data_IF_440388483785
#
_entry.id   IF_440388483785
#
_cell.length_a   1.000
_cell.length_b   1.000
_cell.length_c   1.000
_cell.angle_alpha   90.00
_cell.angle_beta   90.00
_cell.angle_gamma   90.00
#
_symmetry.space_group_name_H-M   'P 1'
#
loop_
_entity.id
_entity.type
_entity.pdbx_description
1 polymer ?
#
# COMPACT_ATOMS: atom_id res chain seq x y z
N UNK A 1 -1.07 -12.29 -17.56
CA UNK A 1 -0.12 -11.03 -17.63
C UNK A 1 -0.83 -10.03 -16.21
N UNK A 2 0.10 -9.87 -15.25
CA UNK A 2 -0.35 -8.75 -14.47
C UNK A 2 0.68 -7.42 -14.43
N UNK A 3 -0.08 -6.30 -13.96
CA UNK A 3 0.65 -4.64 -13.84
C UNK A 3 -0.08 -4.51 -12.75
N UNK A 4 0.74 -3.55 -11.84
CA UNK A 4 0.14 -2.38 -10.86
C UNK A 4 1.25 -1.31 -10.95
N UNK A 5 0.82 -0.26 -10.20
CA UNK A 5 1.66 0.44 -10.20
C UNK A 5 2.78 0.83 -10.14
N UNK A 6 3.19 0.34 -8.57
CA UNK A 6 4.59 -0.43 -7.86
C UNK A 6 5.08 -1.22 -8.75
N UNK A 7 4.75 -2.41 -9.57
CA UNK A 7 5.65 -3.17 -10.63
C UNK A 7 5.89 -2.68 -11.20
N UNK A 8 5.44 -1.33 -12.37
CA UNK A 8 5.60 -0.50 -13.04
C UNK A 8 6.83 0.20 -13.05
N UNK A 9 6.45 1.26 -11.58
CA UNK A 9 7.82 1.52 -11.25
C UNK A 9 9.30 1.10 -11.07
N UNK A 10 8.78 -0.11 -10.05
CA UNK A 10 10.17 -1.10 -10.12
C UNK A 10 10.77 -1.39 -11.49
N UNK A 11 10.18 -1.38 -12.53
CA UNK A 11 10.48 -1.69 -14.05
C UNK A 11 11.25 -0.44 -14.24
N UNK A 12 10.44 0.23 -14.19
CA UNK A 12 11.15 1.87 -15.13
C UNK A 12 12.47 2.68 -14.01
N UNK A 13 12.52 1.72 -12.94
CA UNK A 13 13.48 2.71 -11.96
C UNK A 13 14.85 1.53 -12.19
N UNK A 14 14.67 0.36 -12.07
CA UNK A 14 15.26 -0.70 -12.43
C UNK A 14 15.13 -2.57 -12.50
N UNK A 15 14.84 -2.39 -13.89
CA UNK A 15 14.38 -3.91 -14.65
C UNK A 15 15.36 -5.22 -13.34
N UNK A 16 16.66 -5.21 -13.14
CA UNK A 16 17.34 -6.51 -12.32
C UNK A 16 16.47 -6.01 -11.20
N UNK A 17 16.18 -5.21 -10.55
CA UNK A 17 15.04 -5.40 -8.85
C UNK A 17 13.58 -6.05 -9.37
N UNK A 18 13.09 -5.27 -10.91
CA UNK A 18 11.96 -5.90 -11.56
C UNK A 18 12.22 -7.21 -11.37
N UNK A 19 13.32 -7.89 -11.76
CA UNK A 19 13.26 -9.29 -12.07
C UNK A 19 12.94 -9.78 -11.13
N UNK A 20 14.02 -10.01 -9.87
CA UNK A 20 14.02 -10.27 -8.74
C UNK A 20 13.28 -10.61 -7.38
N UNK A 21 12.35 -9.45 -8.22
CA UNK A 21 10.57 -9.19 -7.18
C UNK A 21 9.52 -10.10 -7.53
N UNK A 22 9.78 -9.75 -9.35
CA UNK A 22 8.55 -10.94 -9.51
C UNK A 22 9.14 -12.03 -10.34
N UNK A 23 10.05 -12.44 -10.48
CA UNK A 23 10.32 -13.87 -11.35
C UNK A 23 11.34 -14.33 -10.41
N UNK A 24 11.00 -14.67 -9.30
CA UNK A 24 12.57 -15.31 -8.64
C UNK A 24 12.36 -16.96 -8.64
N UNK A 25 11.32 -17.08 -8.67
CA UNK A 25 10.46 -18.60 -8.86
C UNK A 25 11.08 -19.75 -9.93
N UNK A 26 11.83 -18.92 -10.61
CA UNK A 26 12.20 -20.04 -11.64
C UNK A 26 13.71 -20.38 -12.19
N UNK A 27 14.95 -20.04 -10.69
CA UNK A 27 15.54 -20.75 -10.66
C UNK A 27 15.83 -21.28 -9.16
N UNK A 28 16.89 -22.12 -8.67
CA UNK A 28 17.66 -22.76 -7.96
C UNK A 28 17.69 -22.07 -6.75
N UNK A 29 17.73 -20.06 -7.13
CA UNK A 29 18.44 -19.45 -6.17
C UNK A 29 16.56 -18.83 -5.34
N UNK A 30 15.97 -19.57 -5.76
CA UNK A 30 14.42 -19.09 -5.57
C UNK A 30 14.58 -18.67 -3.84
N UNK A 31 15.23 -19.59 -2.81
CA UNK A 31 15.27 -19.54 -1.55
C UNK A 31 15.91 -17.67 -0.82
N UNK A 32 16.76 -17.80 -1.41
CA UNK A 32 17.87 -16.45 -1.05
C UNK A 32 17.03 -15.77 -1.47
N UNK A 33 16.52 -15.55 -2.82
CA UNK A 33 15.94 -13.95 -3.25
C UNK A 33 14.74 -14.00 -2.63
N UNK A 34 14.05 -14.83 -2.18
CA UNK A 34 12.59 -15.45 -1.33
C UNK A 34 13.14 -14.57 0.11
N UNK A 35 14.16 -14.64 0.75
CA UNK A 35 14.53 -14.68 1.99
C UNK A 35 14.52 -12.93 2.14
N UNK A 36 15.79 -12.48 1.11
CA UNK A 36 15.80 -11.28 0.74
C UNK A 36 15.33 -10.15 0.61
N UNK A 37 14.16 -10.45 -0.44
CA UNK A 37 13.00 -9.68 -1.20
C UNK A 37 11.99 -9.72 0.26
N UNK A 38 12.24 -10.10 1.45
CA UNK A 38 11.22 -9.74 2.80
C UNK A 38 11.58 -9.17 3.51
N UNK A 39 13.28 -9.20 3.61
CA UNK A 39 13.97 -7.78 4.40
C UNK A 39 13.25 -6.63 4.08
N UNK A 40 12.88 -5.81 5.82
CA UNK A 40 12.35 -4.32 5.33
C UNK A 40 13.37 -3.36 6.29
N UNK A 41 12.96 -2.48 5.61
CA UNK A 41 13.30 -1.37 6.86
C UNK A 41 12.27 -0.53 7.86
N UNK A 42 12.90 -0.14 8.96
CA UNK A 42 12.20 -0.03 10.11
C UNK A 42 11.08 0.96 9.52
N UNK A 43 11.17 2.03 8.71
CA UNK A 43 9.72 3.24 8.36
C UNK A 43 8.85 2.22 7.63
N UNK A 44 9.59 1.08 6.84
CA UNK A 44 8.81 0.71 5.80
C UNK A 44 7.62 0.00 6.96
N UNK A 45 8.12 -0.42 8.00
CA UNK A 45 7.12 -1.27 9.14
C UNK A 45 6.34 -0.19 10.01
N UNK A 46 7.28 0.91 10.12
CA UNK A 46 6.08 2.14 10.40
C UNK A 46 5.11 2.01 9.61
N UNK A 47 4.83 2.27 8.63
CA UNK A 47 3.86 2.44 7.40
C UNK A 47 3.22 1.70 7.54
N UNK A 48 3.83 0.64 7.24
CA UNK A 48 2.45 -1.21 7.42
C UNK A 48 2.22 -1.50 8.87
N UNK A 49 2.25 -0.83 9.83
CA UNK A 49 1.62 -1.24 11.44
C UNK A 49 0.65 -0.13 11.36
N UNK A 50 0.96 1.47 10.36
CA UNK A 50 0.00 2.47 10.68
C UNK A 50 -1.74 1.91 9.50
N UNK A 51 -0.80 1.49 8.04
CA UNK A 51 -2.06 0.87 7.30
C UNK A 51 -2.91 -0.40 8.36
N UNK A 52 -1.96 -1.12 8.51
CA UNK A 52 -2.97 -2.24 9.67
C UNK A 52 -3.90 -2.08 10.73
N UNK A 53 -3.24 -0.61 11.66
CA UNK A 53 -4.02 0.03 12.63
C UNK A 53 -5.46 0.97 12.27
N UNK A 54 -4.91 1.54 11.08
CA UNK A 54 -5.86 1.93 10.67
C UNK A 54 -7.40 1.22 9.99
N UNK A 55 -7.02 0.25 9.19
CA UNK A 55 -8.26 -1.20 8.51
C UNK A 55 -8.89 -1.93 9.89
N UNK A 56 -7.93 -2.18 10.68
CA UNK A 56 -8.21 -2.67 12.19
C UNK A 56 -9.44 -1.70 13.03
N UNK A 57 -9.33 -0.18 13.14
CA UNK A 57 -10.06 0.58 13.49
C UNK A 57 -11.16 0.84 12.57
N UNK A 58 -11.15 0.41 11.13
CA UNK A 58 -12.57 1.04 10.56
C UNK A 58 -13.06 -0.33 10.41
N UNK A 59 -12.82 -1.67 10.85
CA UNK A 59 -13.16 -2.98 10.89
C UNK A 59 -13.99 -2.83 12.51
N UNK A 60 -13.60 -2.21 13.32
CA UNK A 60 -13.91 -1.66 14.62
C UNK A 60 -15.14 -1.23 14.44
N UNK A 61 -14.96 -0.38 13.82
CA UNK A 61 -16.02 1.19 13.07
C UNK A 61 -17.18 0.21 12.82
N UNK A 62 -17.08 -0.52 11.83
CA UNK A 62 -17.93 -1.32 11.01
C UNK A 62 -19.02 -1.84 11.96
N UNK A 63 -18.03 -2.79 13.14
CA UNK A 63 -18.77 -3.69 14.24
C UNK A 63 -19.65 -3.41 15.49
N UNK A 64 -18.69 -1.88 15.74
CA UNK A 64 -19.23 -1.34 16.86
C UNK A 64 -19.51 0.28 16.83
N UNK A 65 -19.85 0.36 15.86
CA UNK A 65 -19.89 1.95 15.63
C UNK A 65 -18.69 3.34 15.98
N UNK A 66 -17.56 2.70 16.51
CA UNK A 66 -17.04 3.60 17.45
C UNK A 66 -15.44 3.27 16.79
N UNK A 67 -14.81 4.12 16.54
CA UNK A 67 -12.76 4.04 16.10
C UNK A 67 -12.24 3.71 17.77
N UNK A 68 -11.66 2.63 17.91
CA UNK A 68 -10.70 2.79 19.43
C UNK A 68 -10.12 3.97 19.79
N UNK A 69 -10.62 3.96 21.04
CA UNK A 69 -9.66 5.16 21.78
C UNK A 69 -8.79 5.38 22.03
N UNK A 70 -8.08 4.02 21.96
CA UNK A 70 -6.18 3.85 22.03
C UNK A 70 -5.50 3.62 20.64
N UNK A 71 -6.25 3.85 19.52
CA UNK A 71 -5.90 3.64 18.46
C UNK A 71 -4.05 3.84 18.13
N UNK A 72 -3.59 5.23 18.51
CA UNK A 72 -2.47 5.42 18.64
C UNK A 72 -1.23 4.48 19.29
N UNK A 73 -1.62 4.41 20.89
CA UNK A 73 -1.22 3.30 21.49
C UNK A 73 -1.01 1.68 21.19
N UNK A 74 -2.35 1.62 20.89
CA UNK A 74 -1.71 0.08 20.05
C UNK A 74 -1.40 -0.17 18.92
N UNK A 75 -1.56 1.11 17.93
CA UNK A 75 -0.17 0.90 16.87
C UNK A 75 1.20 1.28 17.39
N UNK A 76 1.73 1.81 18.22
CA UNK A 76 3.49 1.76 18.81
C UNK A 76 3.41 0.35 19.41
N UNK A 77 2.50 -0.45 19.99
CA UNK A 77 2.59 -1.34 21.15
C UNK A 77 2.81 -2.59 19.35
N UNK A 78 1.82 -2.28 18.48
CA UNK A 78 1.98 -3.09 17.25
C UNK A 78 3.69 -3.03 16.77
N UNK A 79 3.71 -1.91 16.26
CA UNK A 79 5.06 -1.89 15.95
C UNK A 79 6.60 -2.22 16.83
N UNK A 80 5.99 -1.77 17.96
CA UNK A 80 7.12 -2.84 18.61
C UNK A 80 7.22 -4.54 19.06
N UNK A 81 6.09 -4.76 18.95
CA UNK A 81 5.89 -6.47 18.62
C UNK A 81 6.45 -7.01 17.64
N UNK A 82 6.06 -5.74 16.35
CA UNK A 82 6.88 -6.41 15.06
C UNK A 82 8.70 -6.64 15.15
N UNK A 83 9.36 -5.25 15.45
CA UNK A 83 10.44 -5.05 15.26
C UNK A 83 10.95 -6.06 16.60
N UNK A 84 10.03 -6.45 17.93
CA UNK A 84 10.80 -7.55 18.83
C UNK A 84 10.81 -8.48 17.82
N UNK A 85 10.23 -9.20 17.09
CA UNK A 85 10.04 -10.35 16.74
C UNK A 85 10.65 -10.23 15.23
N UNK A 86 11.54 -9.47 14.65
CA UNK A 86 12.41 -9.17 13.79
C UNK A 86 13.93 -10.31 14.27
N UNK A 87 14.35 -10.18 14.93
CA UNK A 87 15.67 -11.08 15.50
C UNK A 87 15.38 -12.87 15.30
N UNK A 88 14.26 -13.47 15.81
CA UNK A 88 14.02 -14.07 15.81
C UNK A 88 13.33 -14.86 14.79
N UNK A 89 12.91 -14.05 13.67
CA UNK A 89 12.71 -14.39 12.31
C UNK A 89 13.71 -14.44 11.74
N UNK A 90 14.96 -13.91 11.59
CA UNK A 90 16.14 -13.71 10.83
C UNK A 90 16.88 -14.92 11.69
N UNK A 91 16.53 -15.73 12.72
CA UNK A 91 17.61 -16.17 13.13
C UNK A 91 16.85 -18.07 12.49
N UNK A 92 15.58 -17.89 12.24
CA UNK A 92 15.10 -18.80 11.60
C UNK A 92 15.58 -18.91 10.10
N UNK A 93 15.51 -18.20 9.43
CA UNK A 93 15.86 -17.77 8.11
C UNK A 93 17.21 -18.27 7.60
N UNK A 94 18.23 -17.90 8.81
CA UNK A 94 19.82 -18.44 8.64
C UNK A 94 19.77 -19.97 8.81
N UNK A 95 18.73 -20.45 10.01
CA UNK A 95 18.94 -21.41 9.74
C UNK A 95 18.10 -22.78 8.32
N UNK A 96 17.80 -21.89 7.61
CA UNK A 96 17.15 -22.13 6.62
C UNK A 96 15.23 -22.60 6.63
N UNK A 97 14.98 -21.91 7.65
CA UNK A 97 13.75 -21.69 7.61
C UNK A 97 12.43 -20.40 6.86
N UNK A 98 11.74 -20.92 6.07
CA UNK A 98 10.94 -19.92 5.91
C UNK A 98 10.76 -18.96 6.44
N UNK A 99 10.37 -17.03 6.52
CA UNK A 99 9.74 -16.76 7.32
C UNK A 99 8.19 -16.97 7.20
N UNK A 100 7.38 -16.91 8.16
CA UNK A 100 6.24 -16.57 8.50
C UNK A 100 5.76 -15.71 7.37
N UNK A 101 4.23 -15.99 6.28
CA UNK A 101 3.86 -15.19 5.71
C UNK A 101 3.73 -13.91 6.52
N UNK A 102 3.80 -13.05 5.57
CA UNK A 102 3.72 -11.54 6.31
C UNK A 102 4.44 -11.10 7.13
N UNK A 103 5.47 -11.79 7.65
CA UNK A 103 6.55 -10.99 8.33
C UNK A 103 7.47 -10.09 7.36
N UNK A 104 7.82 -9.02 8.15
CA UNK A 104 9.20 -8.10 7.73
C UNK A 104 10.06 -8.14 8.76
N UNK A 105 10.95 -8.88 8.81
CA UNK A 105 12.70 -9.02 8.91
C UNK A 105 13.37 -7.78 8.66
N UNK A 106 13.51 -7.67 9.90
CA UNK A 106 14.69 -6.07 9.66
C UNK A 106 15.88 -6.40 8.93
N UNK A 107 16.17 -5.85 8.15
CA UNK A 107 17.57 -5.64 7.41
C UNK A 107 18.74 -6.07 8.48
N UNK A 108 18.96 -4.94 9.13
CA UNK A 108 19.68 -5.33 10.12
C UNK A 108 20.35 -6.06 10.95
N UNK A 109 19.01 -6.66 11.37
CA UNK A 109 19.42 -7.99 12.46
C UNK A 109 19.62 -8.90 10.85
N UNK A 110 19.30 -9.11 9.66
CA UNK A 110 19.96 -10.12 8.91
C UNK A 110 21.48 -9.55 8.48
N UNK A 111 21.72 -8.23 8.20
CA UNK A 111 22.84 -8.18 8.13
C UNK A 111 23.96 -7.67 9.45
N UNK A 112 23.59 -8.03 10.71
CA UNK A 112 23.86 -7.93 11.65
C UNK A 112 24.56 -6.50 12.17
N UNK A 113 23.88 -5.89 11.97
CA UNK A 113 24.47 -3.87 12.14
C UNK A 113 23.07 -3.43 13.40
N UNK A 114 23.38 -2.93 14.36
CA UNK A 114 22.32 -2.11 15.22
C UNK A 114 21.58 -1.38 14.87
N UNK A 115 19.98 -1.29 14.83
CA UNK A 115 19.29 -0.09 14.51
C UNK A 115 19.24 0.76 15.57
N UNK A 116 19.99 1.91 15.21
CA UNK A 116 19.97 3.20 15.78
C UNK A 116 18.73 3.53 16.45
N UNK A 117 18.89 3.87 18.24
CA UNK A 117 18.28 4.08 18.86
C UNK A 117 17.01 5.05 19.06
N UNK A 118 17.66 6.69 18.19
CA UNK A 118 17.01 7.57 17.39
C UNK A 118 16.13 7.00 16.35
N UNK A 119 16.28 6.42 15.04
CA UNK A 119 15.89 5.71 14.29
C UNK A 119 14.98 5.12 14.86
N UNK A 120 14.92 4.43 15.70
CA UNK A 120 13.89 3.18 16.36
C UNK A 120 12.58 4.45 16.76
N UNK A 121 12.75 5.61 18.12
CA UNK A 121 12.08 6.34 18.17
C UNK A 121 11.64 7.06 17.27
N UNK A 122 12.14 7.64 15.82
CA UNK A 122 11.44 8.75 14.94
C UNK A 122 10.80 7.44 14.33
N UNK A 123 10.95 6.06 14.25
CA UNK A 123 9.53 5.57 13.76
C UNK A 123 8.69 5.15 14.97
N UNK A 124 8.72 5.25 16.13
CA UNK A 124 7.72 5.29 17.18
C UNK A 124 6.58 6.57 17.00
N UNK A 125 7.21 7.50 16.83
CA UNK A 125 6.52 8.91 16.63
C UNK A 125 5.69 8.87 15.81
N UNK A 126 6.61 8.49 14.09
CA UNK A 126 5.45 8.41 12.74
C UNK A 126 4.59 7.60 13.44
N UNK A 127 4.86 6.18 13.39
CA UNK A 127 3.14 5.51 13.86
C UNK A 127 2.52 6.32 14.83
N UNK A 128 2.80 7.32 15.69
CA UNK A 128 1.74 7.85 16.37
C UNK A 128 1.27 8.54 15.77
N UNK A 129 1.83 9.85 15.63
CA UNK A 129 1.93 10.83 14.57
C UNK A 129 0.40 10.32 13.68
N UNK A 130 0.94 9.52 12.78
CA UNK A 130 -0.06 9.26 11.99
C UNK A 130 -1.26 8.94 12.18
N UNK A 131 -1.59 8.26 13.50
CA UNK A 131 -2.79 7.39 14.00
C UNK A 131 -3.53 8.45 14.74
N UNK A 132 -3.12 9.85 15.03
CA UNK A 132 -3.36 10.30 15.76
C UNK A 132 -4.17 11.45 14.90
N UNK A 133 -3.00 11.76 13.49
CA UNK A 133 -3.55 12.87 12.27
C UNK A 133 -4.80 11.82 11.60
N UNK A 134 -5.25 10.89 11.78
CA UNK A 134 -5.92 9.88 11.09
C UNK A 134 -7.53 10.18 11.73
N UNK A 135 -7.05 10.02 12.86
CA UNK A 135 -8.57 10.04 13.93
C UNK A 135 -8.80 11.70 13.95
N UNK A 136 -7.97 12.85 13.68
CA UNK A 136 -8.36 13.97 13.87
C UNK A 136 -8.59 14.53 12.69
N UNK A 137 -8.34 13.56 11.41
CA UNK A 137 -8.82 14.23 9.98
C UNK A 137 -9.94 14.47 9.74
N UNK A 138 -10.42 15.43 8.55
CA UNK A 138 -11.62 15.43 8.25
C UNK A 138 -11.99 14.37 7.36
N UNK A 139 -11.00 13.51 6.67
CA UNK A 139 -11.31 12.20 5.75
C UNK A 139 -12.41 11.44 6.97
N UNK A 140 -12.04 11.13 7.89
CA UNK A 140 -12.59 10.28 9.02
C UNK A 140 -14.31 10.82 9.12
N UNK A 141 -14.48 12.22 9.24
CA UNK A 141 -16.12 12.46 9.44
C UNK A 141 -16.77 11.88 8.31
N UNK A 142 -15.95 12.26 6.89
CA UNK A 142 -16.54 11.86 5.84
C UNK A 142 -16.68 10.20 5.52
N UNK A 143 -15.95 9.66 5.91
CA UNK A 143 -16.08 8.17 6.02
C UNK A 143 -17.36 7.74 7.18
N UNK A 144 -17.71 8.53 8.45
CA UNK A 144 -18.50 8.34 9.06
C UNK A 144 -19.74 8.40 8.23
N UNK A 145 -19.95 9.72 7.70
CA UNK A 145 -21.10 10.24 7.15
C UNK A 145 -21.69 9.37 6.12
N UNK A 146 -21.17 9.08 5.38
CA UNK A 146 -20.91 7.78 3.85
C UNK A 146 -21.48 6.48 4.51
N UNK A 147 -21.20 5.74 5.81
CA UNK A 147 -21.92 5.04 6.99
C UNK A 147 -21.15 3.40 6.05
N UNK A 148 -20.96 2.64 7.21
CA UNK A 148 -20.19 1.24 6.72
C UNK A 148 -20.74 0.82 5.39
N UNK A 149 -22.03 0.57 5.73
CA UNK A 149 -22.88 0.40 4.06
C UNK A 149 -22.47 0.56 2.67
N UNK A 150 -21.82 1.86 2.40
CA UNK A 150 -21.64 2.85 1.33
C UNK A 150 -19.60 2.62 1.55
N UNK A 151 -19.03 1.51 2.42
CA UNK A 151 -18.01 1.51 2.11
C UNK A 151 -17.71 -0.01 1.18
N UNK A 152 -16.18 0.83 0.59
CA UNK A 152 -15.45 -0.48 -0.50
C UNK A 152 -14.99 -1.63 0.84
N UNK A 153 -14.90 -2.97 0.60
CA UNK A 153 -14.73 -3.94 1.64
C UNK A 153 -13.41 -3.35 1.87
N UNK A 154 -12.68 -3.59 3.46
CA UNK A 154 -12.05 -3.41 4.03
C UNK A 154 -10.68 -4.43 3.59
N UNK A 155 -9.83 -4.20 3.32
CA UNK A 155 -8.55 -5.06 3.17
C UNK A 155 -8.38 -6.10 4.24
N UNK A 156 -8.40 -7.13 4.19
CA UNK A 156 -8.06 -8.47 4.87
C UNK A 156 -6.63 -8.85 4.83
N UNK A 157 -5.54 -8.69 5.56
CA UNK A 157 -3.95 -9.55 4.83
C UNK A 157 -4.47 -10.79 4.09
N UNK A 158 -5.46 -11.62 4.19
CA UNK A 158 -5.46 -12.69 3.51
C UNK A 158 -6.60 -12.36 2.20
N UNK A 159 -6.86 -11.20 2.11
CA UNK A 159 -7.28 -11.00 0.70
C UNK A 159 -6.98 -10.68 -0.16
N UNK A 160 -7.26 -11.53 -1.74
CA UNK A 160 -6.65 -10.90 -3.11
C UNK A 160 -6.74 -9.44 -3.34
N UNK A 161 -5.47 -8.73 -3.74
CA UNK A 161 -5.67 -7.03 -3.68
C UNK A 161 -6.93 -6.64 -4.67
N UNK A 162 -7.44 -5.74 -4.75
CA UNK A 162 -8.41 -5.36 -5.60
C UNK A 162 -7.92 -5.08 -7.28
N UNK A 163 -8.30 -5.62 -8.32
CA UNK A 163 -8.03 -5.81 -9.34
C UNK A 163 -9.48 -5.50 -10.63
N UNK A 164 -8.93 -5.35 -11.45
CA UNK A 164 -9.59 -5.16 -12.91
C UNK A 164 -9.17 -5.50 -13.92
N UNK A 165 -9.69 -5.50 -14.86
CA UNK A 165 -9.41 -6.37 -16.57
C UNK A 165 -9.04 -4.94 -17.43
N UNK A 166 -8.12 -5.36 -18.45
CA UNK A 166 -7.70 -3.93 -19.34
C UNK A 166 -7.70 -5.47 -20.54
N UNK A 167 -8.83 -5.67 -21.22
CA UNK A 167 -8.60 -6.89 -22.37
C UNK A 167 -8.11 -7.80 -21.18
N UNK A 168 -7.17 -8.71 -21.64
CA UNK A 168 -6.78 -10.00 -21.34
C UNK A 168 -5.32 -9.54 -19.71
N UNK A 169 -4.95 -8.30 -19.52
CA UNK A 169 -4.15 -7.63 -18.59
C UNK A 169 -5.21 -7.46 -17.17
N UNK A 170 -4.34 -8.15 -16.36
CA UNK A 170 -4.95 -7.89 -14.80
C UNK A 170 -4.23 -6.57 -14.67
N UNK A 171 -4.97 -5.84 -13.79
CA UNK A 171 -4.70 -4.31 -13.87
C UNK A 171 -5.26 -3.96 -12.23
N UNK A 172 -3.72 -4.65 -10.83
CA UNK A 172 -4.19 -4.14 -9.95
C UNK A 172 -4.29 -2.93 -8.99
N UNK A 173 -5.62 -2.60 -8.31
CA UNK A 173 -5.78 -1.02 -7.91
C UNK A 173 -5.45 -1.16 -6.66
N UNK A 174 -4.81 -1.21 -5.69
CA UNK A 174 -4.53 -1.43 -4.27
C UNK A 174 -4.45 -0.44 -3.31
N UNK A 175 -5.92 0.15 -3.95
CA UNK A 175 -6.78 1.65 -2.51
C UNK A 175 -6.16 1.04 -1.49
N UNK A 176 -6.57 2.10 -0.32
CA UNK A 176 -6.79 1.73 0.95
C UNK A 176 -8.29 1.48 1.08
N UNK A 177 -8.96 2.51 1.22
CA UNK A 177 -10.39 2.79 0.83
C UNK A 177 -11.23 3.40 0.05
N UNK A 178 -12.06 2.68 -1.07
CA UNK A 178 -13.59 3.40 -1.12
C UNK A 178 -14.68 3.85 -0.28
N UNK A 179 -15.16 4.63 -0.72
CA UNK A 179 -16.85 5.19 -0.38
C UNK A 179 -17.78 5.65 -0.85
N UNK A 180 -18.77 5.53 -1.01
CA UNK A 180 -19.76 6.59 -1.92
C UNK A 180 -20.60 7.61 -0.83
N UNK A 181 -20.69 8.46 -1.14
CA UNK A 181 -21.24 9.66 -0.46
C UNK A 181 -21.74 10.66 -1.44
N UNK A 182 -23.00 10.97 -1.35
CA UNK A 182 -23.67 11.95 -2.36
C UNK A 182 -23.84 11.62 -3.91
N UNK A 183 -24.20 10.33 -4.50
CA UNK A 183 -23.86 9.85 -5.63
C UNK A 183 -22.24 10.03 -6.17
N UNK A 184 -21.13 9.85 -5.57
CA UNK A 184 -19.94 10.02 -6.01
C UNK A 184 -19.10 9.09 -5.30
N UNK A 185 -18.07 8.67 -6.11
CA UNK A 185 -17.25 7.91 -5.22
C UNK A 185 -15.94 7.89 -4.88
N UNK A 186 -15.39 7.63 -3.65
CA UNK A 186 -13.99 8.51 -3.30
C UNK A 186 -13.15 7.41 -2.78
N UNK A 187 -12.07 7.37 -3.49
CA UNK A 187 -11.04 6.53 -3.27
C UNK A 187 -9.96 6.97 -2.52
N UNK A 188 -9.41 6.75 -1.50
CA UNK A 188 -8.39 7.33 -0.44
C UNK A 188 -6.98 6.53 -0.55
N UNK A 189 -6.31 6.94 -0.15
CA UNK A 189 -4.73 6.06 -0.10
C UNK A 189 -4.00 7.00 0.83
N UNK A 190 -3.58 6.05 2.11
CA UNK A 190 -2.84 6.66 3.16
C UNK A 190 -1.86 6.71 3.17
N UNK A 191 -0.63 8.08 3.51
CA UNK A 191 0.51 8.33 2.80
C UNK A 191 1.12 8.20 4.49
N UNK A 192 2.20 7.43 4.55
CA UNK A 192 3.05 7.58 5.57
C UNK A 192 4.39 8.70 5.65
N UNK A 193 4.52 9.00 4.41
CA UNK A 193 5.50 9.55 4.08
C UNK A 193 5.56 11.10 3.71
N UNK A 194 6.34 12.06 3.88
CA UNK A 194 5.99 13.20 3.83
C UNK A 194 5.81 13.59 2.32
N UNK A 195 4.65 14.90 2.18
CA UNK A 195 4.05 15.18 0.58
C UNK A 195 5.60 16.13 -0.03
N UNK A 196 6.66 15.37 -0.34
CA UNK A 196 7.25 16.25 -1.41
C UNK A 196 7.24 16.06 -2.82
N UNK A 197 7.43 16.75 -3.59
CA UNK A 197 7.01 17.02 -5.18
C UNK A 197 7.48 15.57 -6.06
N UNK A 198 8.03 14.71 -5.80
CA UNK A 198 8.82 13.16 -6.18
C UNK A 198 7.56 12.84 -5.34
N UNK A 199 7.12 12.61 -4.56
CA UNK A 199 5.91 11.63 -3.69
C UNK A 199 4.32 11.71 -4.38
N UNK A 200 4.27 13.27 -4.24
CA UNK A 200 3.05 13.90 -4.72
C UNK A 200 3.04 13.14 -6.39
N UNK A 201 3.70 13.38 -7.28
CA UNK A 201 3.74 13.02 -8.24
C UNK A 201 3.25 11.73 -8.16
N UNK A 202 4.28 10.65 -8.08
CA UNK A 202 3.76 9.38 -7.50
C UNK A 202 2.52 8.78 -7.12
N UNK A 203 1.79 9.69 -5.82
CA UNK A 203 1.00 9.46 -5.75
C UNK A 203 0.02 9.50 -6.67
N UNK A 204 0.04 11.02 -7.28
CA UNK A 204 -1.18 11.59 -8.50
C UNK A 204 -1.45 10.01 -9.52
N UNK A 205 -0.04 9.66 -10.12
CA UNK A 205 0.02 8.59 -10.77
C UNK A 205 -0.81 7.32 -10.12
N UNK A 206 -0.63 6.65 -9.38
CA UNK A 206 -1.08 5.87 -8.42
C UNK A 206 -2.62 6.33 -8.24
N UNK A 207 -2.85 7.13 -7.90
CA UNK A 207 -4.61 7.53 -7.97
C UNK A 207 -5.47 7.76 -9.07
N UNK A 208 -4.48 7.79 -10.44
CA UNK A 208 -4.72 7.85 -11.70
C UNK A 208 -5.44 6.54 -12.19
N UNK A 209 -4.65 5.58 -11.78
CA UNK A 209 -5.12 4.10 -11.74
C UNK A 209 -6.07 3.89 -10.88
N UNK A 210 -6.32 3.77 -9.63
CA UNK A 210 -7.50 3.84 -8.82
C UNK A 210 -8.38 4.57 -9.19
N UNK A 211 -8.68 5.95 -9.75
CA UNK A 211 -10.29 6.35 -10.35
C UNK A 211 -9.99 5.67 -11.91
N UNK A 212 -9.19 4.66 -12.56
CA UNK A 212 -9.48 3.92 -13.68
C UNK A 212 -10.07 2.56 -13.04
N UNK A 213 -9.72 2.01 -11.67
CA UNK A 213 -10.61 0.94 -11.45
C UNK A 213 -12.23 1.61 -11.13
N UNK A 214 -12.27 2.28 -10.74
CA UNK A 214 -14.15 3.42 -10.43
C UNK A 214 -14.47 2.96 -11.45
N UNK A 215 -14.02 3.82 -12.55
CA UNK A 215 -14.29 3.66 -13.95
C UNK A 215 -14.74 2.18 -14.45
N UNK A 216 -13.74 1.40 -14.64
CA UNK A 216 -13.91 0.11 -15.33
C UNK A 216 -14.41 -1.01 -14.62
N UNK A 217 -14.45 -0.81 -13.26
CA UNK A 217 -14.86 -2.21 -12.55
C UNK A 217 -16.37 -1.67 -11.50
N UNK A 218 -16.06 -0.92 -11.11
CA UNK A 218 -17.16 -0.12 -9.98
C UNK A 218 -18.08 1.05 -10.97
N UNK A 219 -17.99 0.99 -11.99
CA UNK A 219 -19.12 1.72 -12.99
C UNK A 219 -19.30 2.92 -13.28
N UNK A 220 -18.68 3.66 -12.37
CA UNK A 220 -19.02 5.18 -12.22
C UNK A 220 -18.31 5.78 -13.24
N UNK A 221 -19.12 7.02 -13.93
CA UNK A 221 -18.89 7.89 -14.67
C UNK A 221 -17.17 8.79 -14.02
N UNK A 222 -16.26 9.57 -14.68
CA UNK A 222 -15.26 10.19 -14.47
C UNK A 222 -15.37 11.01 -14.04
N UNK A 223 -16.58 11.70 -14.04
CA UNK A 223 -16.73 13.26 -13.00
C UNK A 223 -17.48 12.98 -11.48
N UNK A 224 -17.79 11.75 -11.14
CA UNK A 224 -18.16 11.14 -10.17
C UNK A 224 -17.00 10.75 -9.39
N UNK A 225 -16.30 10.49 -10.23
CA UNK A 225 -14.59 9.55 -9.17
C UNK A 225 -13.77 10.98 -8.22
N UNK A 226 -13.35 10.40 -7.42
CA UNK A 226 -13.06 11.15 -6.53
C UNK A 226 -11.49 10.62 -5.82
N UNK A 227 -10.71 11.21 -6.21
CA UNK A 227 -9.43 10.47 -5.52
C UNK A 227 -9.05 11.23 -4.49
N UNK A 228 -7.50 10.87 -3.58
CA UNK A 228 -6.92 11.64 -2.63
C UNK A 228 -6.12 11.01 -1.93
N UNK A 229 -4.63 10.88 -1.59
CA UNK A 229 -3.61 11.17 -1.02
C UNK A 229 -4.03 11.76 0.28
N UNK A 230 -4.31 11.03 1.49
CA UNK A 230 -4.19 11.39 2.41
C UNK A 230 -2.54 11.58 2.96
N UNK A 231 -2.00 12.89 3.32
CA UNK A 231 -1.07 12.58 3.99
C UNK A 231 -1.18 13.05 5.58
N UNK A 232 -0.38 11.78 6.37
CA UNK A 232 -0.61 11.13 7.57
C UNK A 232 0.33 11.80 8.53
N UNK A 233 1.68 11.95 7.92
CA UNK A 233 2.80 12.94 8.65
C UNK A 233 2.32 14.82 8.92
N UNK A 234 1.29 14.77 8.78
CA UNK A 234 0.13 15.94 9.35
C UNK A 234 -0.96 15.73 9.02
N UNK A 235 -2.54 17.03 9.84
CA UNK A 235 -3.33 16.82 9.58
C UNK A 235 -3.71 17.04 8.28
N UNK A 236 -4.17 16.25 7.67
CA UNK A 236 -4.97 16.64 6.16
C UNK A 236 -6.58 16.46 6.16
N UNK A 237 -6.22 17.79 5.28
CA UNK A 237 -7.88 18.16 5.16
C UNK A 237 -8.58 17.48 4.10
N UNK A 238 -9.73 17.55 4.24
CA UNK A 238 -10.58 16.97 2.36
C UNK A 238 -10.34 17.76 1.78
N UNK A 239 -9.66 17.27 0.61
CA UNK A 239 -9.78 17.91 -0.99
C UNK A 239 -9.56 17.23 -1.58
N UNK A 240 -10.54 16.39 -1.85
CA UNK A 240 -10.22 14.91 -2.81
C UNK A 240 -10.28 15.63 -3.91
N UNK A 241 -9.69 15.28 -5.11
CA UNK A 241 -9.38 15.63 -6.87
C UNK A 241 -10.41 15.04 -7.38
N UNK A 242 -10.90 15.79 -8.41
CA UNK A 242 -11.75 14.95 -9.08
C UNK A 242 -11.08 14.44 -10.23
N UNK A 243 -11.56 13.17 -10.84
CA UNK A 243 -10.47 12.69 -12.37
C UNK A 243 -11.17 13.15 -13.57
N UNK A 244 -10.46 14.15 -14.02
CA UNK A 244 -11.13 13.73 -15.73
C UNK A 244 -10.74 13.02 -16.82
N UNK A 245 -11.71 12.43 -17.54
CA UNK A 245 -11.29 11.57 -18.35
C UNK A 245 -10.33 11.67 -19.18
N UNK A 246 -9.63 12.77 -19.63
CA UNK A 246 -8.55 12.78 -19.74
C UNK A 246 -7.39 12.03 -19.14
N UNK A 247 -7.69 12.38 -17.37
CA UNK A 247 -6.31 11.56 -17.06
C UNK A 247 -6.88 9.87 -16.89
N UNK A 248 -7.86 9.09 -16.89
CA UNK A 248 -8.34 8.19 -16.78
C UNK A 248 -7.65 7.34 -18.41
N UNK A 249 -8.00 8.01 -19.09
CA UNK A 249 -7.25 7.53 -20.61
C UNK A 249 -5.84 7.58 -21.09
N UNK A 250 -5.06 8.94 -19.98
CA UNK A 250 -3.94 8.74 -19.83
C UNK A 250 -3.22 7.70 -19.22
N UNK A 251 -4.23 6.86 -17.94
CA UNK A 251 -3.58 5.78 -17.20
C UNK A 251 -3.88 4.73 -18.29
N UNK A 252 -4.69 4.46 -18.88
CA UNK A 252 -4.79 3.60 -19.48
C UNK A 252 -3.53 3.35 -20.91
N UNK A 253 -3.65 4.25 -21.37
CA UNK A 253 -2.16 4.44 -22.56
C UNK A 253 -1.24 3.69 -22.07
N UNK A 254 -0.75 4.56 -21.03
CA UNK A 254 0.39 4.27 -19.88
C UNK A 254 0.74 2.67 -19.44
N UNK A 255 -0.34 2.45 -19.09
CA UNK A 255 -0.68 0.63 -18.26
C UNK A 255 -0.52 -0.12 -19.80
N UNK A 256 -1.26 0.48 -20.83
CA UNK A 256 -0.87 -0.54 -22.22
C UNK A 256 0.32 -0.03 -23.15
N UNK A 257 1.15 0.62 -22.67
CA UNK A 257 2.30 0.86 -23.41
C UNK A 257 3.00 -0.13 -22.35
N UNK A 258 3.31 0.23 -20.60
CA UNK A 258 4.28 -0.62 -19.88
C UNK A 258 4.14 -1.66 -19.57
N UNK A 259 2.82 -2.42 -19.72
CA UNK A 259 2.67 -3.59 -19.83
C UNK A 259 3.32 -4.61 -21.30
N UNK A 260 3.36 -4.01 -22.23
CA UNK A 260 3.46 -4.87 -23.56
C UNK A 260 5.20 -4.33 -23.37
N UNK A 261 6.24 -3.63 -23.05
CA UNK A 261 7.11 -3.19 -22.92
C UNK A 261 7.93 -4.69 -21.66
N UNK A 262 7.26 -4.46 -20.58
CA UNK A 262 7.56 -5.88 -19.47
C UNK A 262 6.87 -7.05 -20.23
N UNK A 263 6.25 -7.01 -20.96
CA UNK A 263 5.76 -8.64 -21.53
C UNK A 263 7.00 -8.50 -22.63
N UNK A 264 7.23 -8.01 -23.50
CA UNK A 264 8.79 -8.28 -24.37
C UNK A 264 9.80 -8.75 -23.65
N UNK A 265 9.88 -7.84 -22.34
CA UNK A 265 11.34 -8.11 -21.41
C UNK A 265 11.33 -10.07 -20.96
N UNK A 266 10.04 -10.67 -20.82
CA UNK A 266 9.80 -11.32 -20.08
C UNK A 266 9.83 -12.48 -21.20
N UNK A 267 9.58 -12.34 -22.43
CA UNK A 267 9.42 -13.08 -23.68
C UNK A 267 11.04 -13.33 -24.28
N UNK A 268 12.27 -12.61 -23.43
CA UNK A 268 13.55 -12.82 -23.96
C UNK A 268 14.31 -13.37 -22.57
N UNK A 269 13.18 -13.81 -21.48
CA UNK A 269 13.92 -14.49 -20.41
C UNK A 269 14.17 -15.70 -20.88
N UNK A 270 14.88 -16.95 -20.42
CA UNK A 270 15.22 -18.57 -21.23
C UNK A 270 13.71 -19.34 -20.34
N UNK A 271 13.39 -20.40 -20.37
CA UNK A 271 12.85 -21.01 -20.17
C UNK A 271 13.11 -21.80 -19.08
#
# INVERSE_FOLDING_TARGET
MSWSYTRSYAYNTCRRQFFYEYFPKYEKYDAVAYMLKNLSAPELIAGQVVDWSINGALENFIEHGELPEDLAERGIHAFRRVIAASERIVAGMKAGRRPPRQSQPLHSDYYGYPLPKDKLAYCEQLVQDCLYNFEVSEVVDHLIKAKPDRWGKIKKPTDYPPHFRLGELIVYANYDIYFELDDCLYIIDWKTARPTEQNVEKARQQLSVYALYGHEHLHYPPERIYVQAVWLQQISRWNPSIVMSEAIGAARQTIATESAEQYALVMTLPP
#
